data_IF_447365945608
#
_entry.id   IF_447365945608
#
_cell.length_a   1.000
_cell.length_b   1.000
_cell.length_c   1.000
_cell.angle_alpha   90.00
_cell.angle_beta   90.00
_cell.angle_gamma   90.00
#
_symmetry.space_group_name_H-M   'P 1'
#
loop_
_entity.id
_entity.type
_entity.pdbx_description
1 polymer ?
#
# COMPACT_ATOMS: atom_id res chain seq x y z
N UNK A 1 -36.40 -81.68 17.72
CA UNK A 1 -35.79 -80.68 16.62
C UNK A 1 -34.98 -80.06 17.85
N UNK A 2 -33.45 -80.10 17.27
CA UNK A 2 -32.06 -80.41 17.97
C UNK A 2 -32.54 -79.44 18.90
N UNK A 3 -32.14 -79.68 20.64
CA UNK A 3 -30.59 -79.63 20.97
C UNK A 3 -30.02 -78.31 21.00
N UNK A 4 -29.72 -77.63 22.09
CA UNK A 4 -28.60 -77.69 23.24
C UNK A 4 -28.48 -77.23 24.20
N UNK A 5 -27.73 -77.62 24.98
CA UNK A 5 -28.21 -77.31 26.52
C UNK A 5 -26.57 -77.24 27.23
N UNK A 6 -26.38 -76.18 28.45
CA UNK A 6 -25.60 -75.96 29.09
C UNK A 6 -24.27 -75.31 28.43
N UNK A 7 -23.25 -74.75 28.84
CA UNK A 7 -23.21 -74.51 30.95
C UNK A 7 -22.02 -72.77 30.75
N UNK A 8 -22.32 -71.92 31.73
CA UNK A 8 -21.10 -71.47 32.39
C UNK A 8 -19.71 -71.86 32.00
N UNK A 9 -18.79 -70.81 32.03
CA UNK A 9 -17.83 -69.94 32.50
C UNK A 9 -17.41 -68.51 32.85
N UNK A 10 -17.34 -67.75 33.77
CA UNK A 10 -16.40 -67.49 35.00
C UNK A 10 -15.33 -66.13 34.55
N UNK A 11 -15.15 -65.01 34.66
CA UNK A 11 -14.67 -64.48 35.64
C UNK A 11 -13.33 -63.61 35.18
N UNK A 12 -13.11 -62.55 35.91
CA UNK A 12 -12.07 -61.36 35.90
C UNK A 12 -10.50 -61.35 35.07
N UNK A 13 -10.64 -60.02 34.41
CA UNK A 13 -9.91 -59.27 34.77
C UNK A 13 -8.49 -59.10 34.98
N UNK A 14 -7.52 -58.75 34.31
CA UNK A 14 -6.32 -58.45 34.43
C UNK A 14 -6.00 -57.29 33.80
N UNK A 15 -5.15 -56.31 34.98
CA UNK A 15 -4.76 -54.81 34.11
C UNK A 15 -3.47 -54.69 34.04
N UNK A 16 -3.07 -53.79 32.71
CA UNK A 16 -1.62 -53.38 32.66
C UNK A 16 -0.93 -54.53 32.00
N UNK A 17 -0.54 -54.32 30.81
CA UNK A 17 0.75 -54.27 30.19
C UNK A 17 0.88 -52.75 29.36
N UNK A 18 1.61 -52.26 29.84
CA UNK A 18 2.72 -50.71 29.88
C UNK A 18 3.92 -51.11 29.57
N UNK A 19 4.92 -50.99 28.36
CA UNK A 19 6.02 -51.45 28.59
C UNK A 19 6.52 -52.65 27.78
N UNK A 20 6.08 -52.24 26.34
CA UNK A 20 7.49 -52.99 25.65
C UNK A 20 6.58 -52.61 23.84
N UNK A 21 6.45 -51.59 23.67
CA UNK A 21 6.12 -51.30 22.55
C UNK A 21 7.24 -49.51 22.19
N UNK A 22 8.10 -49.60 22.67
CA UNK A 22 9.38 -49.00 22.33
C UNK A 22 10.41 -49.74 21.70
N UNK A 23 10.11 -49.27 20.19
CA UNK A 23 11.31 -50.20 19.53
C UNK A 23 11.37 -50.04 17.70
N UNK A 24 9.89 -49.78 17.07
CA UNK A 24 9.46 -49.73 15.76
C UNK A 24 9.22 -48.31 15.12
N UNK A 25 9.50 -47.47 15.97
CA UNK A 25 9.00 -46.38 15.02
C UNK A 25 9.59 -44.70 15.69
N UNK A 26 11.14 -45.57 15.41
CA UNK A 26 12.25 -44.35 15.81
C UNK A 26 12.90 -43.96 14.56
N UNK A 27 12.36 -44.26 13.32
CA UNK A 27 13.35 -44.11 12.13
C UNK A 27 11.88 -43.60 10.78
N UNK A 28 11.57 -42.80 11.29
CA UNK A 28 10.51 -42.00 10.67
C UNK A 28 10.66 -40.26 10.90
N UNK A 29 11.45 -39.62 11.08
CA UNK A 29 12.07 -38.35 11.76
C UNK A 29 13.13 -38.36 10.73
N UNK A 30 13.74 -38.94 9.40
CA UNK A 30 14.47 -38.68 8.69
C UNK A 30 13.90 -37.58 7.75
N UNK A 31 14.57 -36.35 7.46
CA UNK A 31 14.04 -34.95 7.43
C UNK A 31 13.75 -35.26 5.65
N UNK A 32 12.67 -34.58 5.59
CA UNK A 32 12.61 -33.83 4.62
C UNK A 32 12.16 -32.30 4.45
N UNK A 33 13.87 -31.73 4.93
CA UNK A 33 14.11 -29.98 4.29
C UNK A 33 13.64 -29.77 2.85
N UNK A 34 12.14 -29.62 3.03
CA UNK A 34 11.64 -28.34 2.32
C UNK A 34 11.58 -27.36 2.62
N UNK A 35 12.86 -26.46 2.34
CA UNK A 35 13.24 -25.00 2.72
C UNK A 35 12.33 -24.64 1.51
N UNK A 36 10.99 -23.75 2.23
CA UNK A 36 10.35 -23.44 1.50
C UNK A 36 10.52 -21.81 2.10
N UNK A 37 11.00 -21.58 1.02
CA UNK A 37 11.58 -20.08 0.45
C UNK A 37 10.93 -18.78 0.97
N UNK A 38 10.84 -18.50 2.41
CA UNK A 38 10.14 -17.51 3.40
C UNK A 38 11.04 -16.64 3.93
N UNK A 39 12.10 -16.39 3.25
CA UNK A 39 13.80 -15.22 3.86
C UNK A 39 14.55 -15.01 2.50
N UNK A 40 13.67 -14.40 1.37
CA UNK A 40 14.54 -13.48 1.01
C UNK A 40 13.94 -12.54 0.02
N UNK A 41 12.89 -11.88 0.18
CA UNK A 41 12.29 -10.85 -0.11
C UNK A 41 12.48 -9.51 0.87
N UNK A 42 12.15 -9.82 1.93
CA UNK A 42 12.45 -9.17 3.46
C UNK A 42 13.55 -8.67 3.94
N UNK A 43 14.92 -8.53 3.80
CA UNK A 43 16.33 -8.38 4.14
C UNK A 43 17.03 -7.55 3.44
N UNK A 44 16.57 -7.26 1.77
CA UNK A 44 17.34 -7.05 1.07
C UNK A 44 16.87 -6.23 0.06
N UNK A 45 15.76 -5.40 0.57
CA UNK A 45 14.58 -4.02 0.34
C UNK A 45 15.96 -3.20 -0.21
N UNK A 46 16.02 -2.61 -1.58
CA UNK A 46 16.54 -2.29 -2.42
C UNK A 46 16.94 -0.58 -1.98
N UNK A 47 18.22 -0.46 -1.33
CA UNK A 47 18.38 1.08 -0.72
C UNK A 47 17.96 2.16 -2.17
N UNK A 48 17.20 3.83 -1.54
CA UNK A 48 16.88 4.27 -2.57
C UNK A 48 17.18 5.21 -1.81
N UNK A 49 17.21 6.67 -2.59
CA UNK A 49 16.64 8.14 -1.41
C UNK A 49 15.39 8.40 -2.32
N UNK A 50 14.51 8.20 -0.91
CA UNK A 50 12.87 7.95 -1.28
C UNK A 50 12.72 9.71 -2.09
N UNK A 51 13.10 10.42 -1.97
CA UNK A 51 12.81 11.81 -2.07
C UNK A 51 13.14 12.00 -3.72
N UNK A 52 14.30 11.67 -4.20
CA UNK A 52 14.78 11.70 -5.18
C UNK A 52 13.79 10.67 -6.27
N UNK A 53 13.57 9.79 -5.69
CA UNK A 53 12.51 8.59 -6.48
C UNK A 53 10.89 9.64 -6.77
N UNK A 54 10.89 10.18 -5.83
CA UNK A 54 9.16 10.73 -5.68
C UNK A 54 9.67 11.90 -6.88
N UNK A 55 10.83 12.72 -6.74
CA UNK A 55 11.22 13.85 -7.43
C UNK A 55 11.09 13.54 -9.27
N UNK A 56 12.10 12.06 -9.17
CA UNK A 56 12.30 11.63 -10.63
C UNK A 56 11.28 11.33 -10.84
N UNK A 57 10.25 10.54 -10.66
CA UNK A 57 9.03 9.73 -11.08
C UNK A 57 7.84 11.17 -11.94
N UNK A 58 8.04 12.35 -11.08
CA UNK A 58 6.74 13.71 -11.70
C UNK A 58 7.71 14.39 -12.68
N UNK A 59 9.07 14.26 -12.56
CA UNK A 59 10.13 15.31 -13.14
C UNK A 59 9.75 15.93 -15.19
N UNK A 60 9.13 14.46 -15.07
CA UNK A 60 9.06 14.62 -16.56
C UNK A 60 7.04 15.11 -17.24
N UNK A 61 6.20 15.34 -15.94
CA UNK A 61 5.15 16.02 -16.17
C UNK A 61 5.18 16.86 -16.94
N UNK A 62 4.01 17.31 -17.74
CA UNK A 62 3.61 18.45 -18.39
C UNK A 62 2.63 18.32 -19.03
N UNK A 63 1.37 19.51 -19.20
CA UNK A 63 0.29 19.25 -19.67
C UNK A 63 -0.31 18.77 -20.73
N UNK A 64 1.03 17.99 -21.63
CA UNK A 64 0.45 17.14 -22.90
C UNK A 64 1.18 15.62 -22.14
N UNK A 65 1.29 15.59 -21.14
CA UNK A 65 1.64 14.37 -20.96
C UNK A 65 -0.12 13.66 -20.86
N UNK A 66 0.51 12.38 -21.16
CA UNK A 66 -0.71 11.27 -21.66
C UNK A 66 -1.95 11.00 -19.66
N UNK A 67 -2.75 11.13 -20.14
CA UNK A 67 -3.56 10.71 -18.70
C UNK A 67 -4.61 9.68 -19.20
N UNK A 68 -4.94 8.48 -18.74
CA UNK A 68 -6.06 7.58 -19.49
C UNK A 68 -7.18 6.89 -18.19
N UNK A 69 -8.41 7.44 -18.39
CA UNK A 69 -9.33 7.51 -17.66
C UNK A 69 -9.12 6.36 -16.61
N UNK A 70 -9.26 5.56 -15.53
CA UNK A 70 -9.52 4.38 -14.84
C UNK A 70 -10.62 3.83 -14.67
N UNK A 71 -10.93 2.76 -15.03
CA UNK A 71 -12.15 2.26 -14.68
C UNK A 71 -12.67 2.37 -13.08
N UNK A 72 -14.16 1.76 -12.82
CA UNK A 72 -14.33 1.74 -11.43
C UNK A 72 -13.92 0.49 -10.58
N UNK A 73 -13.43 -0.76 -11.62
CA UNK A 73 -12.84 -1.73 -10.86
C UNK A 73 -11.33 -1.82 -10.74
N UNK A 74 -10.89 -0.89 -11.71
CA UNK A 74 -9.18 -0.33 -11.40
C UNK A 74 -9.05 0.33 -10.26
N UNK A 75 -9.55 1.81 -10.18
CA UNK A 75 -9.85 2.47 -8.99
C UNK A 75 -10.14 1.56 -7.05
N UNK A 76 -10.91 1.00 -7.51
CA UNK A 76 -10.82 0.27 -6.28
C UNK A 76 -10.03 -1.33 -6.28
N UNK A 77 -9.71 -1.46 -6.48
CA UNK A 77 -8.31 -2.78 -6.55
C UNK A 77 -7.35 -2.00 -6.31
N UNK A 78 -6.94 -0.79 -6.81
CA UNK A 78 -6.12 -0.18 -5.90
C UNK A 78 -5.82 0.28 -4.39
N UNK A 79 -7.45 0.78 -4.13
CA UNK A 79 -7.85 1.34 -3.20
C UNK A 79 -7.70 -0.07 -2.09
N UNK A 80 -8.18 -1.26 -2.31
CA UNK A 80 -8.44 -2.29 -1.72
C UNK A 80 -7.01 -2.61 -1.23
N UNK A 81 -6.39 -2.70 -2.11
CA UNK A 81 -5.04 -3.08 -1.88
C UNK A 81 -3.96 -2.46 -0.83
N UNK A 82 -4.46 -0.86 -1.16
CA UNK A 82 -3.76 -0.02 -0.35
C UNK A 82 -4.30 -0.61 1.28
N UNK A 83 -6.05 -0.37 1.50
CA UNK A 83 -6.24 -1.05 2.57
C UNK A 83 -5.70 -2.42 3.52
N UNK A 84 -5.30 -3.71 2.30
CA UNK A 84 -4.46 -4.60 2.89
C UNK A 84 -3.18 -4.37 3.25
N UNK A 85 -2.26 -3.25 2.57
CA UNK A 85 -1.05 -3.30 3.41
C UNK A 85 -0.89 -2.68 4.28
N UNK A 86 -1.97 -1.76 4.67
CA UNK A 86 -2.10 -0.96 5.81
C UNK A 86 -2.46 -1.73 6.88
N UNK A 87 -3.12 -3.38 7.03
CA UNK A 87 -3.48 -4.67 7.47
C UNK A 87 -2.35 -5.47 7.51
N UNK A 88 -1.30 -5.16 7.36
CA UNK A 88 -0.42 -5.77 7.00
C UNK A 88 0.06 -7.33 6.31
N UNK A 89 -0.98 -6.94 5.21
CA UNK A 89 -1.22 -8.43 4.33
C UNK A 89 -0.70 -8.12 2.76
N UNK A 90 0.32 -7.76 2.97
CA UNK A 90 0.99 -7.14 1.37
C UNK A 90 1.18 -8.34 0.41
N UNK A 91 0.51 -9.65 0.26
CA UNK A 91 0.50 -11.01 -0.09
C UNK A 91 -0.48 -10.96 -0.53
N UNK A 92 -1.72 -10.71 -0.21
CA UNK A 92 -2.93 -10.52 -0.52
C UNK A 92 -3.31 -9.48 -1.68
N UNK A 93 -2.24 -8.25 -1.36
CA UNK A 93 -2.63 -6.89 -1.99
C UNK A 93 -1.69 -7.15 -3.43
N UNK A 94 -0.84 -8.03 -3.63
CA UNK A 94 -0.06 -8.15 -4.97
C UNK A 94 -0.99 -8.84 -6.29
N UNK A 95 -1.69 -9.62 -5.78
CA UNK A 95 -3.25 -10.14 -6.94
C UNK A 95 -3.73 -9.16 -7.54
N UNK A 96 -4.79 -8.53 -7.19
CA UNK A 96 -5.44 -7.56 -7.41
C UNK A 96 -4.63 -6.10 -7.85
N UNK A 97 -3.54 -5.80 -7.16
CA UNK A 97 -2.58 -4.76 -8.07
C UNK A 97 -2.34 -5.21 -9.30
N UNK A 98 -1.56 -6.41 -9.41
CA UNK A 98 -1.36 -7.12 -10.52
C UNK A 98 -2.36 -6.48 -12.07
N UNK A 99 -3.06 -7.46 -11.57
CA UNK A 99 -4.89 -7.49 -12.37
C UNK A 99 -5.15 -5.61 -12.58
N UNK A 100 -5.13 -5.02 -12.11
CA UNK A 100 -4.82 -3.40 -12.14
C UNK A 100 -3.82 -2.89 -12.70
N UNK A 101 -2.83 -3.02 -13.40
CA UNK A 101 -1.78 -3.17 -13.88
C UNK A 101 -0.88 -2.30 -13.13
N UNK A 102 -0.63 -2.38 -11.67
CA UNK A 102 0.36 -2.08 -10.85
C UNK A 102 1.10 -3.29 -10.54
N UNK A 103 2.34 -2.82 -9.42
CA UNK A 103 3.12 -3.43 -8.78
C UNK A 103 3.01 -3.28 -7.29
N UNK A 104 4.02 -3.58 -6.62
CA UNK A 104 4.03 -3.91 -5.32
C UNK A 104 5.72 -4.03 -5.53
N UNK A 105 6.35 -3.08 -4.52
CA UNK A 105 7.62 -3.26 -4.17
C UNK A 105 8.10 -2.52 -2.95
N UNK A 106 8.73 -3.29 -1.89
CA UNK A 106 10.04 -2.70 -0.69
C UNK A 106 10.89 -2.00 -1.00
N UNK A 107 10.75 -0.73 -0.89
CA UNK A 107 12.29 0.34 -0.48
C UNK A 107 12.27 0.28 0.99
N UNK A 108 14.01 0.11 0.75
CA UNK A 108 14.61 0.99 1.97
C UNK A 108 14.79 2.56 1.90
N UNK A 109 14.58 3.60 2.43
CA UNK A 109 14.78 5.04 2.31
C UNK A 109 16.56 4.97 3.06
N UNK A 110 17.17 5.40 1.92
CA UNK A 110 18.58 5.33 2.38
C UNK A 110 18.94 6.55 3.08
N UNK A 111 18.31 7.43 3.23
CA UNK A 111 18.61 8.96 4.22
C UNK A 111 18.00 8.20 5.99
N UNK A 112 16.71 7.89 6.02
CA UNK A 112 15.62 7.15 7.33
C UNK A 112 16.57 5.78 7.71
N UNK A 113 16.53 5.15 6.33
CA UNK A 113 16.76 3.47 7.04
C UNK A 113 15.60 2.96 6.89
N UNK A 114 14.40 3.30 6.77
CA UNK A 114 12.89 3.06 7.36
C UNK A 114 12.54 2.15 6.12
N UNK A 115 11.61 1.56 5.98
CA UNK A 115 10.96 0.63 4.76
C UNK A 115 10.02 1.02 4.34
N UNK A 116 9.73 0.87 2.95
CA UNK A 116 8.22 1.84 2.23
C UNK A 116 7.46 0.48 1.24
N UNK A 117 6.82 0.45 1.22
CA UNK A 117 5.98 -0.20 0.48
C UNK A 117 5.58 0.85 -0.90
N UNK A 118 6.05 0.47 -1.79
CA UNK A 118 5.95 1.60 -3.14
C UNK A 118 4.66 0.62 -3.84
N UNK A 119 3.41 1.28 -4.22
CA UNK A 119 2.58 0.94 -5.28
C UNK A 119 2.71 1.66 -6.31
N UNK A 120 3.14 0.91 -7.89
CA UNK A 120 3.16 2.43 -8.59
C UNK A 120 2.80 1.64 -10.14
N UNK A 121 2.32 2.15 -10.87
CA UNK A 121 1.86 2.13 -12.19
C UNK A 121 3.22 1.13 -13.11
N UNK A 122 2.61 -0.20 -13.73
CA UNK A 122 3.36 -0.89 -14.31
C UNK A 122 4.09 0.11 -15.37
N UNK A 123 2.80 0.56 -16.43
CA UNK A 123 3.17 1.82 -17.76
C UNK A 123 4.31 2.98 -17.44
N UNK A 124 4.43 3.15 -16.38
CA UNK A 124 5.24 4.52 -15.77
C UNK A 124 6.64 4.41 -16.91
N UNK A 125 7.43 2.92 -17.02
CA UNK A 125 8.58 2.99 -17.55
C UNK A 125 8.36 2.68 -19.17
N UNK A 126 7.43 3.04 -19.82
CA UNK A 126 6.84 2.89 -21.33
C UNK A 126 6.78 4.35 -21.56
N UNK A 127 6.37 4.49 -22.93
CA UNK A 127 6.50 5.77 -23.77
C UNK A 127 5.05 6.32 -23.73
N UNK A 128 3.98 5.54 -23.00
CA UNK A 128 3.05 5.97 -22.85
C UNK A 128 2.40 5.71 -21.63
N UNK A 129 2.58 6.54 -20.24
CA UNK A 129 1.92 5.96 -19.37
C UNK A 129 0.98 6.05 -18.93
N UNK A 130 -0.06 5.81 -17.89
CA UNK A 130 -1.08 6.00 -17.66
C UNK A 130 -2.00 7.32 -16.95
N UNK A 131 -0.72 7.82 -16.30
CA UNK A 131 -0.74 8.89 -15.64
C UNK A 131 -1.44 8.41 -13.97
N UNK A 132 -1.78 7.50 -13.38
CA UNK A 132 -2.25 6.53 -12.33
C UNK A 132 -1.94 7.35 -10.75
N UNK A 133 -0.40 7.39 -11.27
CA UNK A 133 -0.05 7.74 -9.76
C UNK A 133 0.78 6.90 -9.11
N UNK A 134 1.21 6.96 -7.73
CA UNK A 134 2.16 6.01 -6.59
C UNK A 134 1.51 6.50 -5.61
N UNK A 135 1.63 5.70 -4.63
CA UNK A 135 1.40 5.26 -3.15
C UNK A 135 2.20 5.02 -2.53
N UNK A 136 3.06 5.43 -1.91
CA UNK A 136 4.00 4.81 -0.35
C UNK A 136 3.59 4.87 0.76
N UNK A 137 3.60 3.34 1.53
CA UNK A 137 2.71 3.50 3.01
C UNK A 137 4.50 2.93 3.83
N UNK A 138 4.68 3.72 4.39
CA UNK A 138 5.71 3.60 5.98
C UNK A 138 5.38 2.72 6.79
N UNK A 139 6.37 1.39 6.29
CA UNK A 139 6.13 -0.36 7.27
C UNK A 139 7.05 -0.16 8.35
N UNK A 140 7.59 0.93 8.67
CA UNK A 140 7.88 1.01 10.43
C UNK A 140 7.33 0.92 11.75
N UNK A 141 6.16 1.66 11.09
CA UNK A 141 5.14 2.31 12.08
C UNK A 141 3.34 2.09 11.55
N UNK A 142 2.61 1.59 12.10
CA UNK A 142 1.45 1.63 12.02
C UNK A 142 1.10 2.79 11.42
N UNK A 143 0.15 3.18 10.39
CA UNK A 143 -0.22 4.25 9.32
C UNK A 143 -1.02 4.99 10.57
N UNK A 144 -0.71 6.00 10.41
CA UNK A 144 -1.80 7.05 11.40
C UNK A 144 -1.91 8.37 10.54
N UNK A 145 -1.92 9.08 9.49
CA UNK A 145 -1.92 9.96 8.73
C UNK A 145 -1.52 9.83 7.60
N UNK A 146 -2.17 10.69 6.15
CA UNK A 146 -1.43 10.76 4.91
C UNK A 146 -1.26 12.39 4.74
N UNK A 147 0.17 12.49 3.80
CA UNK A 147 0.05 13.54 2.87
C UNK A 147 -0.64 13.48 1.48
N UNK A 148 -0.87 13.91 0.88
CA UNK A 148 -1.58 14.05 -0.46
C UNK A 148 -1.12 15.19 -1.09
N UNK A 149 -0.71 14.90 -2.75
CA UNK A 149 0.03 15.46 -3.62
C UNK A 149 -0.87 15.32 -5.28
N UNK A 150 -2.01 16.35 -4.99
CA UNK A 150 -3.10 16.03 -6.06
C UNK A 150 -2.11 16.60 -7.49
N UNK A 151 -1.21 17.59 -7.58
CA UNK A 151 -0.87 18.84 -8.39
C UNK A 151 0.47 18.83 -8.53
N UNK A 152 1.49 17.74 -8.72
CA UNK A 152 2.69 17.57 -8.67
C UNK A 152 3.46 18.03 -9.70
N UNK A 153 4.38 18.57 -9.74
CA UNK A 153 4.97 19.57 -10.95
C UNK A 153 3.93 21.24 -10.91
N UNK A 154 2.65 21.14 -11.21
CA UNK A 154 2.20 22.14 -11.48
C UNK A 154 1.78 23.15 -10.31
N UNK A 155 2.02 22.57 -9.16
CA UNK A 155 2.15 23.70 -7.66
C UNK A 155 3.25 22.89 -7.34
N UNK A 156 3.79 24.05 -7.59
CA UNK A 156 5.54 23.98 -7.54
C UNK A 156 6.10 23.80 -6.14
N UNK A 157 6.51 22.60 -6.06
CA UNK A 157 7.70 21.75 -5.30
C UNK A 157 7.23 20.92 -4.54
N UNK A 158 5.49 20.64 -4.70
CA UNK A 158 4.85 19.85 -4.13
C UNK A 158 4.87 18.49 -3.61
N UNK A 159 5.48 18.04 -4.79
CA UNK A 159 6.14 16.51 -4.70
C UNK A 159 7.37 16.43 -3.56
N UNK A 160 8.13 17.79 -3.69
CA UNK A 160 9.15 17.27 -2.78
C UNK A 160 8.79 17.99 -1.58
N UNK A 161 8.09 18.57 -1.34
CA UNK A 161 7.48 18.55 -0.05
C UNK A 161 6.75 17.56 0.56
N UNK A 162 5.60 16.99 -0.05
CA UNK A 162 4.66 15.55 -0.05
C UNK A 162 6.41 14.54 0.39
N UNK A 163 7.37 14.50 -0.37
CA UNK A 163 8.20 13.38 0.07
C UNK A 163 8.91 14.14 1.49
N UNK A 164 9.61 14.96 1.56
CA UNK A 164 9.80 15.09 2.96
C UNK A 164 8.78 15.32 4.11
N UNK A 165 7.33 15.35 4.02
CA UNK A 165 6.43 15.37 4.97
C UNK A 165 6.66 13.95 5.61
N UNK A 166 6.54 13.18 4.25
CA UNK A 166 6.88 11.55 4.35
C UNK A 166 8.05 11.00 5.36
N UNK A 167 8.94 11.64 4.86
CA UNK A 167 10.21 11.01 5.21
C UNK A 167 10.90 12.09 6.58
N UNK A 168 10.03 12.58 7.29
CA UNK A 168 9.74 13.85 8.50
C UNK A 168 9.16 13.56 9.88
N UNK A 169 8.08 12.31 9.84
CA UNK A 169 7.87 11.57 10.56
C UNK A 169 7.49 10.20 10.63
N UNK A 170 7.39 8.99 11.54
CA UNK A 170 6.92 7.52 10.80
C UNK A 170 5.19 7.43 11.03
N UNK A 171 4.89 6.18 10.46
CA UNK A 171 3.59 5.80 9.82
C UNK A 171 2.61 6.90 9.15
N UNK A 172 3.17 7.60 8.20
CA UNK A 172 2.77 8.13 6.73
C UNK A 172 2.71 7.57 5.63
N UNK A 173 1.21 7.99 4.75
CA UNK A 173 0.90 7.34 3.94
C UNK A 173 1.16 8.69 2.86
N UNK A 174 1.95 8.23 1.99
CA UNK A 174 2.03 9.64 0.52
C UNK A 174 1.09 9.09 -0.26
N UNK A 175 0.12 9.88 -0.86
CA UNK A 175 -0.57 9.78 -2.09
C UNK A 175 -0.09 10.52 -3.08
N UNK A 176 0.66 10.37 -4.52
CA UNK A 176 0.67 11.02 -5.34
C UNK A 176 -0.02 10.74 -6.93
N UNK A 177 -0.27 12.33 -7.12
CA UNK A 177 -1.10 11.71 -8.53
C UNK A 177 -0.02 11.67 -9.57
N UNK A 178 -0.58 10.98 -10.58
CA UNK A 178 0.36 10.67 -11.81
C UNK A 178 0.77 11.22 -13.20
N UNK A 179 -0.01 12.08 -13.48
CA UNK A 179 -0.08 13.37 -14.40
C UNK A 179 -0.01 14.49 -13.82
N UNK A 180 0.25 15.84 -15.07
CA UNK A 180 0.24 16.51 -14.51
C UNK A 180 -1.63 17.09 -14.76
N UNK A 181 -2.07 17.90 -13.87
CA UNK A 181 -3.32 18.49 -13.96
C UNK A 181 -4.22 18.89 -14.87
N UNK A 182 -3.44 19.58 -15.69
CA UNK A 182 -4.27 19.32 -17.20
C UNK A 182 -3.97 18.43 -18.53
N UNK A 183 -3.30 17.18 -17.85
CA UNK A 183 -3.14 16.62 -18.68
C UNK A 183 -4.67 15.62 -18.80
N UNK A 184 -5.20 15.32 -20.64
CA UNK A 184 -5.86 14.22 -21.11
C UNK A 184 -7.23 15.27 -21.19
N UNK A 185 -8.01 14.85 -21.60
CA UNK A 185 -9.23 16.00 -21.91
C UNK A 185 -10.14 16.03 -21.17
N UNK A 186 -10.55 17.39 -21.11
CA UNK A 186 -11.19 17.89 -19.99
C UNK A 186 -10.95 18.35 -18.60
N UNK A 187 -9.65 18.09 -18.53
CA UNK A 187 -8.98 18.00 -16.74
C UNK A 187 -9.08 16.78 -16.27
N UNK A 188 -9.22 16.00 -17.07
CA UNK A 188 -9.66 14.75 -16.49
C UNK A 188 -8.32 14.03 -15.10
N UNK A 189 -7.44 14.78 -15.41
CA UNK A 189 -5.95 14.16 -14.24
C UNK A 189 -6.16 15.58 -13.57
N UNK A 190 -6.75 16.22 -13.18
CA UNK A 190 -7.04 17.34 -12.08
C UNK A 190 -7.77 16.41 -10.28
N UNK A 191 -6.45 15.55 -9.85
CA UNK A 191 -6.70 14.89 -9.32
C UNK A 191 -7.66 15.40 -7.60
N UNK A 192 -7.32 16.91 -8.07
CA UNK A 192 -8.57 17.72 -6.75
C UNK A 192 -9.50 17.93 -6.76
N UNK A 193 -9.63 18.22 -8.43
CA UNK A 193 -11.77 18.20 -8.33
C UNK A 193 -12.13 16.86 -9.35
N UNK A 194 -11.61 15.58 -9.29
CA UNK A 194 -11.64 14.73 -9.52
C UNK A 194 -12.46 13.53 -8.91
N UNK A 195 -13.31 13.70 -8.45
CA UNK A 195 -13.52 12.07 -7.83
C UNK A 195 -13.96 10.28 -8.70
N UNK A 196 -12.79 10.11 -9.56
CA UNK A 196 -13.01 9.33 -10.18
C UNK A 196 -11.75 8.99 -11.04
N UNK A 197 -10.68 9.21 -10.31
CA UNK A 197 -9.25 8.56 -10.18
C UNK A 197 -8.63 7.82 -9.07
N UNK A 198 -7.51 7.58 -9.65
CA UNK A 198 -7.46 6.28 -8.94
C UNK A 198 -6.66 7.14 -7.25
N UNK A 199 -6.11 7.94 -7.43
CA UNK A 199 -5.65 9.18 -6.70
C UNK A 199 -6.71 9.39 -5.26
N UNK A 200 -7.91 10.02 -5.92
CA UNK A 200 -9.73 9.89 -5.22
C UNK A 200 -9.42 8.71 -4.08
N UNK A 201 -9.80 7.68 -5.12
CA UNK A 201 -10.15 6.48 -4.67
C UNK A 201 -9.43 5.81 -3.06
N UNK A 202 -7.84 5.98 -3.13
CA UNK A 202 -7.00 6.05 -2.51
C UNK A 202 -7.00 6.52 -1.06
N UNK A 203 -7.23 8.10 -1.56
CA UNK A 203 -7.79 9.52 -0.57
C UNK A 203 -8.95 8.81 0.09
N UNK A 204 -10.08 8.15 -0.01
CA UNK A 204 -11.34 7.55 0.03
C UNK A 204 -10.96 6.65 1.26
N UNK A 205 -10.23 5.59 0.85
CA UNK A 205 -10.05 4.55 1.43
C UNK A 205 -9.04 4.97 3.21
N UNK A 206 -8.22 6.02 2.67
CA UNK A 206 -7.38 6.50 4.20
C UNK A 206 -8.27 6.94 4.97
N UNK A 207 -9.50 8.06 4.29
CA UNK A 207 -10.83 8.16 4.79
C UNK A 207 -11.33 7.54 5.72
N UNK A 208 -11.86 6.48 5.11
CA UNK A 208 -12.55 5.36 6.12
C UNK A 208 -12.31 4.42 7.05
N UNK A 209 -10.85 4.66 6.86
CA UNK A 209 -9.94 4.28 7.84
C UNK A 209 -9.60 5.07 8.87
N UNK A 210 -10.23 5.64 8.88
CA UNK A 210 -9.72 7.41 10.08
C UNK A 210 -8.51 8.16 10.09
N UNK A 211 -7.71 7.61 9.01
CA UNK A 211 -6.48 8.52 8.49
C UNK A 211 -6.31 10.05 8.13
N UNK A 212 -6.39 10.93 8.66
CA UNK A 212 -5.96 12.53 9.03
C UNK A 212 -5.85 12.30 7.54
N UNK A 213 -5.54 13.42 6.92
CA UNK A 213 -4.51 13.73 5.39
C UNK A 213 -4.41 15.34 5.30
N UNK A 214 -3.29 15.26 5.29
CA UNK A 214 -3.06 16.55 4.53
C UNK A 214 -2.53 16.83 3.06
N UNK A 215 -3.49 17.46 2.35
CA UNK A 215 -3.38 18.04 1.50
C UNK A 215 -2.38 19.12 0.87
N UNK A 216 -1.19 18.86 -0.05
CA UNK A 216 -0.48 20.36 0.09
C UNK A 216 -0.92 20.67 -1.58
N UNK A 217 -1.00 22.04 -1.85
CA UNK A 217 -1.67 22.71 -3.06
C UNK A 217 -0.78 23.76 -2.73
N UNK A 218 -0.24 24.18 -4.08
CA UNK A 218 0.15 25.88 -4.46
C UNK A 218 -0.47 26.61 -4.43
N UNK A 219 -0.33 27.93 -4.31
CA UNK A 219 -1.07 29.19 -4.64
C UNK A 219 -0.32 30.30 -5.23
N UNK A 220 -0.96 31.26 -6.16
CA UNK A 220 -0.14 32.42 -6.48
C UNK A 220 0.07 33.04 -5.65
N UNK A 221 1.25 33.67 -5.35
CA UNK A 221 1.38 34.93 -4.61
C UNK A 221 0.24 35.73 -4.06
N UNK A 222 -0.38 36.47 -5.12
CA UNK A 222 -1.44 37.22 -5.18
C UNK A 222 -3.38 36.32 -4.70
N UNK A 223 -2.89 35.08 -4.69
CA UNK A 223 -4.13 34.59 -4.10
C UNK A 223 -4.04 34.80 -2.33
N UNK A 224 -2.85 34.97 -1.89
CA UNK A 224 -2.59 35.33 -0.39
C UNK A 224 -1.86 36.03 -0.28
N UNK A 225 -1.38 37.51 -0.46
CA UNK A 225 -0.24 38.48 -0.45
C UNK A 225 0.53 38.57 0.66
N UNK A 226 1.95 37.78 0.65
CA UNK A 226 2.99 38.24 2.00
C UNK A 226 2.76 36.95 2.88
N UNK A 227 2.14 36.14 2.50
CA UNK A 227 1.75 34.58 2.83
C UNK A 227 2.70 33.63 1.95
N UNK A 228 3.42 32.52 3.18
CA UNK A 228 4.68 31.50 2.44
C UNK A 228 3.35 30.13 2.85
N UNK A 229 3.00 30.36 3.53
CA UNK A 229 1.85 28.88 3.70
C UNK A 229 0.46 29.39 3.85
N UNK A 230 -0.46 29.06 3.84
CA UNK A 230 -1.78 28.69 4.18
C UNK A 230 -2.38 27.57 4.86
N UNK A 231 -3.20 27.30 6.35
CA UNK A 231 -3.38 26.30 6.74
C UNK A 231 -4.91 26.53 6.96
N UNK A 232 -5.68 25.48 5.95
CA UNK A 232 -7.31 25.16 5.76
C UNK A 232 -7.45 24.01 6.36
N UNK A 233 -8.97 24.14 6.93
CA UNK A 233 -9.65 22.85 6.73
C UNK A 233 -10.14 22.26 5.84
N UNK A 234 -10.12 22.97 4.71
CA UNK A 234 -11.15 22.82 3.41
C UNK A 234 -12.30 23.29 3.70
N UNK A 235 -12.95 23.69 4.85
CA UNK A 235 -14.12 24.43 5.25
C UNK A 235 -13.90 25.59 5.77
N UNK A 236 -14.55 26.55 4.87
CA UNK A 236 -14.43 27.85 4.26
C UNK A 236 -14.84 28.60 3.75
N UNK A 237 -15.72 29.76 3.51
CA UNK A 237 -15.75 30.29 2.38
C UNK A 237 -15.02 31.89 2.20
N UNK A 238 -14.27 32.38 4.05
CA UNK A 238 -13.63 33.10 4.16
C UNK A 238 -12.66 33.31 4.85
N UNK A 239 -11.13 33.21 4.93
CA UNK A 239 -10.07 33.78 6.44
C UNK A 239 -10.27 34.67 6.65
N UNK A 240 -9.40 34.49 7.89
CA UNK A 240 -9.71 35.23 9.08
C UNK A 240 -8.94 36.28 8.56
N UNK A 241 -9.36 37.75 9.07
CA UNK A 241 -9.14 39.25 8.70
C UNK A 241 -7.60 39.27 9.50
N UNK A 242 -6.66 39.55 9.60
CA UNK A 242 -5.32 39.76 10.60
C UNK A 242 -5.95 41.01 11.63
#
# INVERSE_FOLDING_TARGET
MAEMRRKSVTVAAVTVAFGLLLAGLSAYTIGWSSGGDRTAEGADAPKVSLERRITDFTAGFGPDSGYREPRRAERRAVADAVGLILDGHPDRARPPLAAAGFRLRTLTDSGTGRRYAELSDRTEDTDAPRGWGRVYVDLSAPARWSVQVPHPVSDEDTERLGARVLLGSPGGVLVLAGAHRRAGDGDAADAAHRTDSVFDAVCDELVRRGLPGVQLHGFADDSAPGRDVVASTGKGSAGRAD
#
